data_IF_733753521214
#
_entry.id   IF_733753521214
#
_cell.length_a   1.000
_cell.length_b   1.000
_cell.length_c   1.000
_cell.angle_alpha   90.00
_cell.angle_beta   90.00
_cell.angle_gamma   90.00
#
_symmetry.space_group_name_H-M   'P 1'
#
loop_
_entity.id
_entity.type
_entity.pdbx_description
1 polymer ?
#
# COMPACT_ATOMS: atom_id res chain seq x y z
N UNK A 1 -43.53 -50.43 14.47
CA UNK A 1 -43.19 -49.70 13.28
C UNK A 1 -42.28 -48.94 13.14
N UNK A 2 -41.32 -49.37 13.08
CA UNK A 2 -40.12 -49.39 11.80
C UNK A 2 -40.88 -48.52 10.59
N UNK A 3 -40.06 -47.22 10.49
CA UNK A 3 -39.98 -46.61 9.25
C UNK A 3 -38.75 -46.53 9.82
N UNK A 4 -37.49 -46.14 9.06
CA UNK A 4 -36.54 -46.53 8.00
C UNK A 4 -36.38 -45.27 7.42
N UNK A 5 -34.91 -44.92 7.54
CA UNK A 5 -33.84 -44.08 6.83
C UNK A 5 -34.18 -44.50 5.02
N UNK A 6 -34.22 -43.28 4.64
CA UNK A 6 -34.72 -43.08 3.24
C UNK A 6 -33.44 -42.52 2.83
N UNK A 7 -32.21 -43.04 2.17
CA UNK A 7 -30.72 -42.72 1.38
C UNK A 7 -31.71 -42.01 0.02
N UNK A 8 -31.84 -40.67 0.02
CA UNK A 8 -31.71 -40.00 -1.72
C UNK A 8 -30.61 -40.07 -2.39
N UNK A 9 -30.53 -40.60 -3.47
CA UNK A 9 -29.10 -41.26 -4.31
C UNK A 9 -28.43 -39.96 -4.86
N UNK A 10 -27.04 -40.60 -5.47
CA UNK A 10 -26.13 -39.69 -5.88
C UNK A 10 -26.97 -39.37 -7.23
N UNK A 11 -26.98 -37.96 -7.92
CA UNK A 11 -27.41 -37.67 -8.94
C UNK A 11 -25.98 -38.19 -9.95
N UNK A 12 -26.27 -38.83 -10.78
CA UNK A 12 -25.68 -38.61 -11.82
C UNK A 12 -25.80 -37.81 -13.08
N UNK A 13 -24.88 -36.82 -12.79
CA UNK A 13 -24.85 -35.95 -13.94
C UNK A 13 -24.79 -36.75 -15.09
N UNK A 14 -25.19 -36.97 -16.24
CA UNK A 14 -25.00 -37.74 -17.62
C UNK A 14 -25.04 -36.40 -18.17
N UNK A 15 -23.88 -35.94 -18.84
CA UNK A 15 -24.16 -35.13 -19.77
C UNK A 15 -24.10 -35.51 -21.01
N UNK A 16 -25.23 -35.02 -21.36
CA UNK A 16 -25.70 -35.62 -22.83
C UNK A 16 -24.97 -34.48 -23.30
N UNK A 17 -23.59 -34.85 -24.00
CA UNK A 17 -23.46 -34.01 -25.02
C UNK A 17 -23.39 -34.19 -26.66
N UNK A 18 -24.40 -34.03 -27.23
CA UNK A 18 -24.92 -34.18 -28.45
C UNK A 18 -24.25 -32.86 -29.54
N UNK A 19 -22.77 -33.01 -29.20
CA UNK A 19 -22.36 -31.98 -30.44
C UNK A 19 -21.61 -32.55 -31.71
N UNK A 20 -22.48 -32.41 -32.44
CA UNK A 20 -22.02 -32.57 -33.69
C UNK A 20 -21.67 -31.61 -34.33
N UNK A 21 -20.20 -31.39 -34.53
CA UNK A 21 -19.35 -30.42 -35.52
C UNK A 21 -20.08 -28.92 -34.99
N UNK A 22 -19.11 -28.55 -33.94
CA UNK A 22 -18.56 -26.93 -33.86
C UNK A 22 -17.81 -26.73 -32.55
N UNK A 23 -16.44 -26.65 -32.48
CA UNK A 23 -15.13 -26.10 -32.26
C UNK A 23 -16.05 -25.65 -31.11
N UNK A 24 -15.41 -26.44 -29.70
CA UNK A 24 -15.35 -25.52 -28.32
C UNK A 24 -14.27 -24.71 -28.61
N UNK A 25 -14.12 -23.87 -28.62
CA UNK A 25 -13.56 -22.39 -28.14
C UNK A 25 -13.07 -22.28 -26.83
N UNK A 26 -12.45 -23.05 -26.19
CA UNK A 26 -12.52 -22.57 -24.87
C UNK A 26 -12.35 -21.25 -24.90
N UNK A 27 -12.78 -20.10 -24.86
CA UNK A 27 -12.55 -18.87 -24.47
C UNK A 27 -11.08 -19.14 -23.05
N UNK A 28 -10.29 -19.25 -23.69
CA UNK A 28 -9.20 -18.90 -22.44
C UNK A 28 -9.14 -17.46 -22.43
N UNK A 29 -10.31 -16.91 -21.06
CA UNK A 29 -10.01 -15.96 -20.42
C UNK A 29 -8.69 -15.87 -19.91
N UNK A 30 -7.59 -15.23 -20.82
CA UNK A 30 -6.79 -14.58 -20.20
C UNK A 30 -6.67 -13.50 -19.02
N UNK A 31 -6.71 -14.35 -17.61
CA UNK A 31 -6.72 -13.12 -16.54
C UNK A 31 -5.18 -12.94 -16.46
N UNK A 32 -4.45 -12.06 -16.77
CA UNK A 32 -3.49 -11.22 -16.26
C UNK A 32 -3.91 -10.83 -15.32
N UNK A 33 -3.55 -11.26 -14.12
CA UNK A 33 -3.39 -10.86 -12.76
C UNK A 33 -2.68 -9.67 -13.68
N UNK A 34 -3.60 -8.35 -13.26
CA UNK A 34 -2.62 -7.12 -14.03
C UNK A 34 -1.78 -7.05 -12.44
N UNK A 35 -0.63 -6.98 -12.39
CA UNK A 35 -0.21 -6.72 -11.01
C UNK A 35 -0.29 -5.24 -10.51
N UNK A 36 -0.30 -5.10 -9.31
CA UNK A 36 -0.25 -3.56 -8.71
C UNK A 36 0.84 -2.63 -9.01
N UNK A 37 0.37 -1.58 -9.19
CA UNK A 37 1.34 -0.26 -9.43
C UNK A 37 2.12 -0.43 -7.77
N UNK A 38 3.31 -0.76 -7.79
CA UNK A 38 4.20 0.08 -6.86
C UNK A 38 4.28 1.29 -6.52
N UNK A 39 3.76 1.64 -5.51
CA UNK A 39 3.96 3.16 -4.86
C UNK A 39 4.75 3.36 -3.92
N UNK A 40 5.89 4.24 -3.87
CA UNK A 40 7.15 4.76 -2.83
C UNK A 40 6.22 5.77 -2.82
N UNK A 41 6.27 6.16 -1.12
CA UNK A 41 6.10 7.14 -0.23
C UNK A 41 7.34 7.90 -0.14
N UNK A 42 7.56 9.18 -0.09
CA UNK A 42 9.24 9.58 -0.01
C UNK A 42 8.65 10.79 1.05
N UNK A 43 9.51 10.98 2.01
CA UNK A 43 9.59 12.13 3.21
C UNK A 43 11.33 12.15 3.26
N UNK A 44 11.69 12.98 4.19
CA UNK A 44 13.01 13.05 4.61
C UNK A 44 13.49 12.40 5.43
N UNK A 45 12.99 11.67 6.27
CA UNK A 45 13.71 11.12 7.44
C UNK A 45 13.01 9.53 7.91
N UNK A 46 12.08 9.63 6.95
CA UNK A 46 10.49 8.14 6.84
C UNK A 46 10.72 7.68 8.30
N UNK A 47 10.27 8.81 8.94
CA UNK A 47 10.18 8.71 10.56
C UNK A 47 8.91 8.91 10.60
N UNK A 48 7.79 9.68 9.79
CA UNK A 48 6.55 10.24 9.90
C UNK A 48 5.58 10.46 8.68
N UNK A 49 5.27 11.53 8.37
CA UNK A 49 4.32 11.61 6.29
C UNK A 49 4.70 10.03 5.71
N UNK A 50 5.56 9.82 5.56
CA UNK A 50 5.52 8.49 4.12
C UNK A 50 5.42 7.06 5.03
N UNK A 51 5.51 7.09 6.38
CA UNK A 51 4.96 5.76 7.24
C UNK A 51 3.64 5.53 7.37
N UNK A 52 3.04 7.23 7.89
CA UNK A 52 1.87 7.05 7.69
C UNK A 52 0.83 6.70 6.59
N UNK A 53 1.49 7.11 5.26
CA UNK A 53 0.99 6.85 4.33
C UNK A 53 1.05 5.39 3.49
N UNK A 54 2.29 5.06 3.77
CA UNK A 54 2.14 3.28 3.84
C UNK A 54 1.39 2.62 4.22
N UNK A 55 1.04 2.93 5.45
CA UNK A 55 0.03 2.12 6.34
C UNK A 55 -1.08 2.30 5.69
N UNK A 56 -2.09 3.73 5.62
CA UNK A 56 -2.73 3.76 4.93
C UNK A 56 -3.31 3.05 3.55
N UNK A 57 -2.20 2.96 2.89
CA UNK A 57 -2.24 2.81 1.19
C UNK A 57 -2.36 1.14 1.12
N UNK A 58 -1.36 0.71 2.53
CA UNK A 58 -1.46 -0.70 2.46
C UNK A 58 -3.10 -1.47 3.38
N UNK A 59 -3.70 0.11 4.02
CA UNK A 59 -5.11 -0.45 4.23
C UNK A 59 -6.28 -0.42 3.33
N UNK A 60 -5.96 0.13 2.31
CA UNK A 60 -6.83 0.36 0.62
C UNK A 60 -6.08 -0.42 0.35
N UNK A 61 -5.46 -1.74 0.41
CA UNK A 61 -4.88 -2.75 -0.79
C UNK A 61 -3.87 -2.50 -1.46
N UNK A 62 -3.47 -1.22 -1.47
CA UNK A 62 -2.52 -0.87 -2.48
C UNK A 62 -0.62 -1.70 -2.22
N UNK A 63 -0.30 -1.83 -3.23
CA UNK A 63 1.58 -2.21 -3.53
C UNK A 63 2.48 -1.36 -2.56
N UNK A 64 2.18 -0.63 -1.78
CA UNK A 64 2.86 0.49 -0.76
C UNK A 64 3.97 0.17 -0.22
N UNK A 65 5.06 1.39 -0.54
CA UNK A 65 6.83 1.01 0.19
C UNK A 65 6.66 2.40 0.98
N UNK A 66 7.68 2.73 1.96
CA UNK A 66 7.85 4.28 2.15
C UNK A 66 9.21 4.29 2.35
N UNK A 67 9.49 5.26 2.35
CA UNK A 67 11.41 5.82 2.36
C UNK A 67 11.51 6.88 3.03
N UNK A 68 12.82 7.26 3.06
CA UNK A 68 13.58 8.38 3.41
C UNK A 68 14.79 9.03 2.70
N UNK A 69 15.18 10.57 2.13
CA UNK A 69 16.07 11.14 1.71
C UNK A 69 17.59 10.73 2.12
N UNK A 70 17.54 10.39 3.64
CA UNK A 70 18.04 10.91 4.61
C UNK A 70 18.16 10.27 6.08
N UNK A 71 19.20 9.10 6.80
CA UNK A 71 18.52 9.00 7.79
C UNK A 71 18.49 9.98 9.17
N UNK A 72 17.70 9.93 9.81
CA UNK A 72 18.23 11.38 10.93
C UNK A 72 19.63 11.47 11.60
N UNK A 73 19.90 12.11 11.54
CA UNK A 73 21.41 12.94 12.32
C UNK A 73 21.45 12.99 13.49
N UNK A 74 20.52 12.44 14.35
CA UNK A 74 20.49 12.32 15.96
C UNK A 74 22.16 12.36 16.62
N UNK A 75 22.15 13.51 17.42
CA UNK A 75 23.05 12.51 18.65
C UNK A 75 22.76 11.48 19.14
N UNK A 76 22.13 11.11 18.89
CA UNK A 76 21.41 9.51 19.93
C UNK A 76 21.35 8.73 18.57
N UNK A 77 22.50 7.84 18.26
CA UNK A 77 22.12 7.06 17.10
C UNK A 77 21.35 5.84 17.23
N UNK A 78 20.53 5.85 18.72
CA UNK A 78 19.64 4.58 18.80
C UNK A 78 18.73 5.68 18.38
N UNK A 79 18.03 6.83 18.14
CA UNK A 79 16.84 7.08 17.79
C UNK A 79 16.92 7.14 16.06
N UNK A 80 18.00 7.21 15.31
CA UNK A 80 18.28 7.26 14.27
C UNK A 80 17.51 6.39 13.38
N UNK A 81 17.69 4.96 14.22
CA UNK A 81 16.75 3.83 13.65
C UNK A 81 15.47 3.83 14.27
N UNK A 82 14.79 4.65 14.77
CA UNK A 82 13.49 4.53 14.98
C UNK A 82 12.39 5.35 14.61
N UNK A 83 11.00 4.76 14.39
CA UNK A 83 10.29 6.11 13.41
C UNK A 83 10.00 7.03 15.08
N UNK A 84 8.84 8.15 14.67
CA UNK A 84 8.60 8.90 15.88
C UNK A 84 7.16 8.26 16.42
N UNK A 85 7.43 8.25 17.66
CA UNK A 85 6.77 7.61 18.51
C UNK A 85 5.32 7.72 18.86
N UNK A 86 5.19 9.44 17.88
CA UNK A 86 4.07 9.96 17.83
C UNK A 86 3.16 9.32 16.70
N UNK A 87 3.42 8.83 15.82
CA UNK A 87 3.57 8.01 14.68
C UNK A 87 2.72 7.04 15.47
N UNK A 88 3.28 6.47 15.99
CA UNK A 88 2.97 4.96 16.86
C UNK A 88 1.73 5.36 17.63
N UNK A 89 1.76 6.18 18.45
CA UNK A 89 0.71 6.41 18.53
C UNK A 89 -0.75 7.03 18.32
N UNK A 90 -0.85 7.72 17.03
CA UNK A 90 -1.86 8.21 16.21
C UNK A 90 -2.10 7.29 15.46
N UNK A 91 -1.55 6.28 14.95
CA UNK A 91 -2.22 5.02 14.13
C UNK A 91 -2.55 4.53 15.24
N UNK A 92 -2.46 3.85 16.12
CA UNK A 92 -3.15 2.86 16.93
C UNK A 92 -4.34 3.14 17.18
N UNK A 93 -4.33 4.47 18.06
CA UNK A 93 -5.65 5.18 18.23
C UNK A 93 -6.71 4.73 17.01
N UNK A 94 -6.29 4.63 15.60
CA UNK A 94 -7.38 3.86 14.47
C UNK A 94 -7.46 2.57 14.50
N UNK A 95 -6.20 1.92 15.11
CA UNK A 95 -6.07 0.61 14.40
C UNK A 95 -5.38 0.30 13.44
N UNK A 96 -3.97 0.49 12.82
CA UNK A 96 -3.47 1.04 12.37
C UNK A 96 -2.02 0.81 12.34
N UNK A 97 -1.76 -0.23 12.09
CA UNK A 97 -0.05 -1.00 12.26
C UNK A 97 0.90 0.26 11.22
N UNK A 98 2.24 0.18 12.02
CA UNK A 98 2.85 0.61 11.45
C UNK A 98 4.48 0.27 11.02
N UNK A 99 5.11 0.76 10.03
CA UNK A 99 6.85 0.05 9.90
C UNK A 99 7.37 0.56 11.40
N UNK A 100 8.49 -0.28 11.41
CA UNK A 100 8.85 0.47 12.62
C UNK A 100 10.64 0.74 12.66
N UNK A 101 10.80 0.67 11.55
CA UNK A 101 12.18 0.98 11.04
C UNK A 101 12.38 2.00 9.98
N UNK A 102 12.80 3.22 10.36
CA UNK A 102 13.18 4.26 8.82
C UNK A 102 14.21 3.36 7.76
N UNK A 103 13.59 3.37 6.65
CA UNK A 103 14.68 3.00 5.62
C UNK A 103 15.23 4.10 4.67
N UNK A 104 16.18 4.26 4.14
CA UNK A 104 16.45 4.93 2.87
C UNK A 104 16.17 4.97 1.43
N UNK A 105 15.50 5.61 0.48
CA UNK A 105 15.63 5.35 -0.68
C UNK A 105 16.93 4.32 -1.08
N UNK A 106 17.50 4.03 -1.08
CA UNK A 106 18.80 3.29 -1.48
C UNK A 106 18.59 1.66 -0.55
N UNK A 107 17.68 1.95 0.40
CA UNK A 107 17.49 0.37 0.85
C UNK A 107 16.82 0.07 0.82
N UNK A 108 15.48 0.29 0.46
CA UNK A 108 14.14 0.23 -0.28
C UNK A 108 14.33 -0.17 -1.34
N UNK A 109 15.30 0.42 -2.26
CA UNK A 109 15.10 0.10 -4.03
C UNK A 109 16.31 -1.25 -4.12
N UNK A 110 16.90 -1.89 -2.96
CA UNK A 110 17.69 -2.84 -3.14
C UNK A 110 16.75 -3.75 -3.02
N UNK A 111 15.82 -3.62 -2.31
CA UNK A 111 14.40 -4.70 -1.53
C UNK A 111 13.37 -5.11 -3.04
N UNK A 112 13.40 -4.11 -3.54
CA UNK A 112 11.64 -4.09 -4.61
C UNK A 112 12.46 -3.89 -5.90
N UNK A 113 11.97 -4.42 -6.66
CA UNK A 113 12.24 -4.57 -8.21
C UNK A 113 11.37 -3.05 -8.94
N UNK A 114 11.95 -2.07 -8.95
CA UNK A 114 11.19 -0.93 -9.18
C UNK A 114 10.20 0.09 -8.71
N UNK A 115 9.45 1.04 -9.12
CA UNK A 115 8.59 2.01 -8.54
C UNK A 115 7.80 2.27 -9.96
N UNK A 116 6.70 1.97 -9.53
CA UNK A 116 5.86 2.77 -10.84
C UNK A 116 4.84 4.15 -10.31
N UNK A 117 4.73 4.13 -8.96
CA UNK A 117 4.25 5.56 -8.83
C UNK A 117 5.00 6.44 -7.41
N UNK A 118 6.12 7.04 -8.02
CA UNK A 118 6.37 7.86 -6.73
C UNK A 118 5.64 9.13 -6.18
N UNK A 119 5.41 9.42 -4.55
CA UNK A 119 4.85 10.02 -3.94
C UNK A 119 5.97 10.84 -3.16
N UNK A 120 6.34 11.88 -3.44
CA UNK A 120 6.60 12.63 -2.76
C UNK A 120 6.38 13.73 -1.54
N UNK A 121 6.66 14.26 0.02
CA UNK A 121 6.09 14.46 1.19
C UNK A 121 7.57 15.63 1.38
N UNK A 122 6.99 16.97 1.36
CA UNK A 122 7.89 17.79 1.62
C UNK A 122 9.56 17.84 1.20
N UNK A 123 9.23 17.63 0.52
CA UNK A 123 11.12 17.52 -0.16
C UNK A 123 11.28 18.20 -0.80
N UNK A 124 11.20 19.53 -0.71
CA UNK A 124 11.64 20.56 -1.35
C UNK A 124 12.69 20.77 -2.40
N UNK A 125 12.62 20.31 -3.68
CA UNK A 125 14.36 20.52 -4.24
C UNK A 125 15.77 19.45 -4.14
N UNK A 126 15.68 18.41 -3.05
CA UNK A 126 16.69 17.70 -2.72
C UNK A 126 16.40 16.04 -2.80
N UNK A 127 14.91 15.67 -3.35
CA UNK A 127 14.61 14.39 -3.69
C UNK A 127 15.82 13.79 -4.94
N UNK A 128 16.22 12.94 -4.35
CA UNK A 128 16.76 11.98 -5.57
C UNK A 128 16.26 11.61 -6.39
N UNK A 129 16.94 11.36 -8.03
CA UNK A 129 15.91 10.67 -8.70
C UNK A 129 15.51 9.16 -8.87
N UNK A 130 14.95 9.18 -8.24
CA UNK A 130 13.95 7.82 -8.39
C UNK A 130 12.92 7.59 -9.48
N UNK A 131 13.75 6.32 -10.32
CA UNK A 131 13.32 5.78 -11.81
C UNK A 131 11.51 5.22 -11.44
N UNK A 132 10.48 6.45 -11.63
CA UNK A 132 9.22 6.04 -11.61
C UNK A 132 8.43 6.31 -13.49
N UNK A 133 7.25 5.46 -13.11
CA UNK A 133 6.17 5.98 -14.60
C UNK A 133 5.66 7.48 -14.23
N UNK A 134 4.91 7.57 -12.77
CA UNK A 134 4.32 8.53 -12.38
C UNK A 134 4.90 9.16 -11.17
N UNK A 135 5.04 10.40 -10.98
CA UNK A 135 5.46 11.66 -10.05
C UNK A 135 4.09 12.14 -9.26
N UNK A 136 4.12 12.14 -7.98
CA UNK A 136 3.10 13.06 -7.48
C UNK A 136 3.60 13.79 -6.46
N UNK A 137 3.67 14.91 -6.35
CA UNK A 137 3.75 16.30 -5.12
C UNK A 137 2.69 16.51 -4.42
N UNK A 138 3.12 16.06 -3.00
CA UNK A 138 1.88 16.23 -1.49
C UNK A 138 3.03 17.26 -0.95
N UNK A 139 2.16 18.86 -1.10
CA UNK A 139 2.66 19.46 -0.09
C UNK A 139 1.48 19.23 0.76
N UNK A 140 2.81 18.31 2.35
CA UNK A 140 1.87 18.31 3.96
C UNK A 140 3.04 18.77 4.44
N UNK A 141 2.40 20.05 5.36
CA UNK A 141 3.39 20.27 6.67
C UNK A 141 3.99 18.63 7.21
N UNK A 142 5.55 19.25 7.68
CA UNK A 142 6.12 18.42 8.71
C UNK A 142 5.85 18.50 10.36
N UNK A 143 4.96 17.14 10.61
CA UNK A 143 4.37 17.43 12.16
C UNK A 143 5.89 17.57 13.18
N UNK A 144 6.83 17.70 12.75
CA UNK A 144 8.13 17.53 13.75
C UNK A 144 7.98 19.10 14.76
N UNK A 145 8.40 18.31 16.18
CA UNK A 145 8.47 19.34 17.03
C UNK A 145 6.91 19.80 17.22
N UNK A 146 5.60 19.38 16.20
CA UNK A 146 4.31 19.97 16.90
C UNK A 146 3.58 19.18 17.98
N UNK A 147 2.49 19.53 18.53
CA UNK A 147 1.61 18.54 19.36
C UNK A 147 0.79 18.23 18.65
N UNK A 148 0.34 16.54 19.54
CA UNK A 148 -0.41 15.49 19.20
C UNK A 148 -1.90 16.50 18.03
N UNK A 149 -2.19 17.20 18.17
CA UNK A 149 -3.67 17.41 17.58
C UNK A 149 -3.29 18.09 16.02
N UNK A 150 -1.81 18.29 15.82
CA UNK A 150 -1.26 18.68 14.94
C UNK A 150 -1.29 17.41 13.66
N UNK A 151 -0.09 16.63 14.96
CA UNK A 151 -0.08 15.36 13.96
C UNK A 151 -1.40 14.32 13.76
N UNK A 152 -2.30 14.39 14.37
CA UNK A 152 -3.62 14.25 13.86
C UNK A 152 -4.10 14.64 12.70
N UNK A 153 -4.29 16.25 12.11
CA UNK A 153 -3.94 16.82 11.40
C UNK A 153 -3.46 16.40 10.45
N UNK A 154 -2.21 16.00 10.29
CA UNK A 154 -1.25 15.68 9.34
C UNK A 154 -2.12 14.25 8.85
N UNK A 155 -2.00 13.49 9.70
CA UNK A 155 -2.42 12.28 9.84
C UNK A 155 -3.77 11.97 8.99
N UNK A 156 -4.60 12.75 9.39
CA UNK A 156 -6.39 12.79 8.25
C UNK A 156 -5.94 13.01 7.07
N UNK A 157 -4.36 14.60 7.36
CA UNK A 157 -4.84 14.89 5.62
C UNK A 157 -4.41 13.59 4.51
N UNK A 158 -3.13 13.18 5.19
CA UNK A 158 -2.44 12.02 4.66
C UNK A 158 -3.48 10.95 4.16
N UNK A 159 -4.54 10.24 5.68
CA UNK A 159 -5.62 9.67 4.61
C UNK A 159 -6.53 9.97 3.97
N UNK A 160 -6.75 11.07 3.73
CA UNK A 160 -8.04 11.83 2.67
C UNK A 160 -7.10 11.50 1.35
N UNK A 161 -5.62 11.48 0.91
CA UNK A 161 -4.68 11.68 0.16
C UNK A 161 -4.49 10.69 -0.43
N UNK A 162 -4.51 9.85 0.23
CA UNK A 162 -3.88 8.31 -0.24
C UNK A 162 -5.37 7.35 -0.33
N UNK A 163 -6.65 7.69 -0.05
CA UNK A 163 -8.06 7.59 -0.88
C UNK A 163 -8.53 8.05 -1.72
N UNK A 164 -7.96 9.33 -2.20
CA UNK A 164 -8.02 9.63 -3.68
C UNK A 164 -7.24 9.22 -4.76
N UNK A 165 -5.75 9.00 -4.13
CA UNK A 165 -5.25 7.76 -5.08
C UNK A 165 -5.45 6.80 -5.24
N UNK A 166 -5.91 6.22 -4.28
CA UNK A 166 -6.48 4.65 -4.55
C UNK A 166 -7.49 4.51 -4.91
N UNK A 167 -8.70 5.58 -5.56
CA UNK A 167 -9.81 6.10 -6.40
C UNK A 167 -9.23 6.39 -7.89
N UNK A 168 -8.28 6.84 -7.86
CA UNK A 168 -7.45 7.41 -9.27
C UNK A 168 -7.27 6.39 -9.85
N UNK A 169 -6.41 5.37 -9.10
CA UNK A 169 -6.03 3.62 -8.96
C UNK A 169 -7.17 2.74 -10.16
N UNK A 170 -8.04 2.64 -9.60
CA UNK A 170 -9.33 1.56 -9.68
C UNK A 170 -10.13 2.05 -10.84
N UNK A 171 -10.13 3.72 -11.29
CA UNK A 171 -10.78 3.88 -12.36
C UNK A 171 -9.86 3.39 -14.10
N UNK A 172 -8.99 3.49 -13.64
CA UNK A 172 -8.38 2.33 -14.41
C UNK A 172 -8.15 1.24 -14.82
N UNK A 173 -8.54 0.16 -14.24
CA UNK A 173 -8.79 -1.14 -14.34
C UNK A 173 -10.25 -1.98 -14.70
#
# INVERSE_FOLDING_TARGET
MMISNQKIPKSNLTCDCGCKNQRCASKSTNSKRQQKEKILFLCVHNKRRSIMAESFAKYEGLDAYSAGLEKDKNENENENNKIDEMVVLIMDEIGLPVKQTPETVEEVMNDIKGVDILVTMGCIGACPYVPSKKHIAWEIEDPEGKDIHFYRKVRDEIQRKVIELSETLNEYE
#
